data_IF_289047414129
#
_entry.id   IF_289047414129
#
_cell.length_a   1.000
_cell.length_b   1.000
_cell.length_c   1.000
_cell.angle_alpha   90.00
_cell.angle_beta   90.00
_cell.angle_gamma   90.00
#
_symmetry.space_group_name_H-M   'P 1'
#
loop_
_entity.id
_entity.type
_entity.pdbx_description
1 polymer ?
#
# COMPACT_ATOMS: atom_id res chain seq x y z
N UNK A 1 -9.97 7.86 -17.31
CA UNK A 1 -11.10 9.53 -17.16
C UNK A 1 -10.26 10.50 -17.80
N UNK A 2 -10.15 11.30 -18.49
CA UNK A 2 -9.78 12.57 -18.33
C UNK A 2 -11.06 13.57 -17.13
N UNK A 3 -10.50 14.54 -16.96
CA UNK A 3 -11.12 15.86 -15.77
C UNK A 3 -12.32 16.02 -16.30
N UNK A 4 -12.74 15.95 -17.89
CA UNK A 4 -14.01 16.17 -18.07
C UNK A 4 -14.98 14.86 -17.98
N UNK A 5 -14.82 13.75 -17.52
CA UNK A 5 -15.18 12.37 -17.43
C UNK A 5 -15.25 11.64 -18.63
N UNK A 6 -14.57 12.05 -19.82
CA UNK A 6 -14.23 11.43 -21.35
C UNK A 6 -13.06 10.31 -20.64
N UNK A 7 -13.11 9.67 -22.28
CA UNK A 7 -11.86 8.65 -22.31
C UNK A 7 -11.73 8.05 -21.45
N UNK A 8 -12.76 7.23 -20.80
CA UNK A 8 -12.98 6.15 -20.11
C UNK A 8 -12.09 4.71 -20.64
N UNK A 9 -11.26 3.98 -19.34
CA UNK A 9 -10.68 2.91 -20.18
C UNK A 9 -11.08 2.27 -19.05
N UNK A 10 -10.69 0.67 -19.31
CA UNK A 10 -11.03 -0.65 -18.49
C UNK A 10 -9.45 -0.82 -17.95
N UNK A 11 -8.88 -0.33 -16.74
CA UNK A 11 -8.11 -0.52 -16.72
C UNK A 11 -7.38 -2.28 -16.39
N UNK A 12 -8.59 -2.75 -15.36
CA UNK A 12 -8.41 -3.63 -14.83
C UNK A 12 -9.21 -4.62 -15.00
N UNK A 13 -9.62 -5.40 -16.52
CA UNK A 13 -10.93 -6.50 -17.14
C UNK A 13 -10.92 -7.31 -15.92
N UNK A 14 -9.96 -8.11 -15.68
CA UNK A 14 -9.89 -9.10 -14.21
C UNK A 14 -10.94 -9.19 -12.60
N UNK A 15 -10.22 -7.48 -12.71
CA UNK A 15 -11.54 -7.35 -11.50
C UNK A 15 -10.40 -7.85 -9.54
N UNK A 16 -10.98 -7.16 -8.81
CA UNK A 16 -10.44 -7.81 -7.43
C UNK A 16 -9.06 -6.67 -7.19
N UNK A 17 -9.86 -6.04 -8.06
CA UNK A 17 -8.65 -4.64 -7.62
C UNK A 17 -9.26 -4.20 -6.64
N UNK A 18 -8.25 -3.71 -5.82
CA UNK A 18 -8.18 -2.74 -4.23
C UNK A 18 -7.09 -1.83 -4.28
N UNK A 19 -7.28 -1.03 -3.45
CA UNK A 19 -6.44 -0.51 -2.46
C UNK A 19 -4.91 0.26 -4.10
N UNK A 20 -5.51 1.46 -4.82
CA UNK A 20 -4.61 1.78 -5.44
C UNK A 20 -4.07 3.14 -5.36
N UNK A 21 -2.57 3.61 -5.87
CA UNK A 21 -2.27 4.86 -5.82
C UNK A 21 -1.57 5.21 -7.30
N UNK A 22 -1.66 6.18 -7.61
CA UNK A 22 -0.87 6.54 -9.29
C UNK A 22 0.59 6.59 -8.56
N UNK A 23 1.57 6.15 -9.40
CA UNK A 23 2.97 6.18 -9.62
C UNK A 23 3.28 7.53 -10.53
N UNK A 24 3.13 7.60 -11.29
CA UNK A 24 2.59 8.81 -12.82
C UNK A 24 1.69 9.10 -13.18
N UNK A 25 1.41 9.69 -14.46
CA UNK A 25 0.04 10.15 -15.27
C UNK A 25 -0.31 8.78 -15.74
N UNK A 26 0.74 7.93 -16.10
CA UNK A 26 0.46 6.80 -16.81
C UNK A 26 0.29 5.44 -16.22
N UNK A 27 0.17 5.55 -14.67
CA UNK A 27 0.76 4.17 -14.36
C UNK A 27 0.10 4.48 -12.92
N UNK A 28 -0.95 3.38 -12.52
CA UNK A 28 -1.60 2.99 -11.44
C UNK A 28 -1.05 1.06 -10.75
N UNK A 29 -1.06 1.83 -9.45
CA UNK A 29 -0.34 0.94 -8.75
C UNK A 29 -1.25 0.09 -8.04
N UNK A 30 -1.79 -0.92 -7.73
CA UNK A 30 -2.74 -1.59 -6.63
C UNK A 30 -2.22 -3.07 -6.51
N UNK A 31 -3.82 -3.05 -5.94
CA UNK A 31 -3.25 -4.73 -5.34
C UNK A 31 -4.60 -5.42 -6.17
N UNK A 32 -4.27 -6.43 -6.53
CA UNK A 32 -4.95 -6.83 -7.96
C UNK A 32 -5.31 -8.14 -8.39
N UNK A 33 -6.21 -9.31 -8.98
CA UNK A 33 -6.13 -10.39 -9.07
C UNK A 33 -5.73 -10.22 -10.77
N UNK A 34 -4.64 -11.44 -11.10
CA UNK A 34 -3.91 -11.45 -12.37
C UNK A 34 -4.10 -12.92 -13.01
N UNK A 35 -4.33 -13.51 -14.31
CA UNK A 35 -3.93 -14.77 -14.79
C UNK A 35 -2.60 -14.74 -14.85
N UNK A 36 -1.66 -14.34 -14.51
CA UNK A 36 0.09 -14.36 -14.29
C UNK A 36 0.27 -14.75 -12.84
N UNK A 37 -0.11 -13.85 -11.64
CA UNK A 37 0.65 -14.58 -10.09
C UNK A 37 -0.65 -14.48 -9.60
N UNK A 38 -2.40 -14.33 -10.04
CA UNK A 38 -3.14 -14.16 -9.18
C UNK A 38 -3.37 -12.99 -7.98
N UNK A 39 -3.54 -13.20 -7.05
CA UNK A 39 -3.84 -11.52 -6.11
C UNK A 39 -2.28 -11.12 -5.73
N UNK A 40 -1.74 -10.38 -6.20
CA UNK A 40 -0.63 -9.33 -6.21
C UNK A 40 -0.59 -7.99 -6.48
N UNK A 41 -0.13 -7.27 -5.32
CA UNK A 41 0.52 -6.06 -6.23
C UNK A 41 0.73 -6.06 -7.61
N UNK A 42 0.11 -4.96 -8.37
CA UNK A 42 0.92 -4.65 -9.60
C UNK A 42 1.01 -3.50 -10.59
N UNK A 43 1.61 -3.12 -11.27
CA UNK A 43 1.77 -2.01 -12.05
C UNK A 43 0.93 -1.71 -13.28
N UNK A 44 -0.14 -1.28 -13.35
CA UNK A 44 -1.07 -0.80 -14.59
C UNK A 44 -0.68 0.17 -15.15
N UNK A 45 -0.22 0.29 -16.63
CA UNK A 45 -0.21 1.33 -17.46
C UNK A 45 -1.55 1.65 -18.36
N UNK A 46 -2.30 2.77 -17.66
CA UNK A 46 -3.62 3.25 -17.91
C UNK A 46 -3.71 3.97 -19.76
N UNK A 47 -4.61 3.56 -20.09
CA UNK A 47 -4.74 3.41 -21.84
C UNK A 47 -3.87 1.72 -22.47
N UNK A 48 -4.01 1.18 -21.74
CA UNK A 48 -2.93 -0.37 -22.46
C UNK A 48 -3.16 -1.46 -21.41
N UNK A 49 -3.00 -2.89 -21.94
CA UNK A 49 -2.95 -3.74 -21.41
C UNK A 49 -1.67 -3.64 -20.84
N UNK A 50 -0.66 -3.29 -20.78
CA UNK A 50 0.70 -3.36 -20.27
C UNK A 50 0.49 -3.50 -18.35
N UNK A 51 0.31 -5.08 -17.91
CA UNK A 51 0.65 -4.80 -16.84
C UNK A 51 2.10 -5.60 -16.53
N UNK A 52 2.67 -4.95 -15.03
CA UNK A 52 3.35 -5.69 -14.04
C UNK A 52 3.69 -6.06 -12.72
N UNK A 53 3.70 -7.46 -12.43
CA UNK A 53 3.50 -7.50 -11.12
C UNK A 53 5.16 -7.51 -10.32
N UNK A 54 4.52 -6.21 -8.97
CA UNK A 54 5.87 -5.53 -7.99
C UNK A 54 5.22 -6.59 -6.73
N UNK A 55 6.91 -6.64 -6.81
CA UNK A 55 7.04 -7.15 -5.17
C UNK A 55 6.83 -8.60 -4.64
N UNK A 56 6.74 -9.41 -6.11
CA UNK A 56 5.55 -10.52 -5.87
C UNK A 56 6.05 -11.59 -4.73
N UNK A 57 7.22 -11.73 -4.30
CA UNK A 57 7.51 -12.22 -2.89
C UNK A 57 7.49 -11.42 -2.06
N UNK A 58 8.03 -9.99 -1.94
CA UNK A 58 7.98 -9.32 -0.45
C UNK A 58 7.06 -8.78 -0.42
N UNK A 59 5.95 -8.13 -1.00
CA UNK A 59 4.79 -7.26 -1.04
C UNK A 59 3.07 -8.88 -1.17
N UNK A 60 3.80 -9.98 -0.30
CA UNK A 60 2.82 -11.11 -0.91
C UNK A 60 1.10 -11.26 -0.13
N UNK A 61 1.00 -9.91 0.32
CA UNK A 61 -0.62 -10.50 0.63
C UNK A 61 -0.92 -8.49 0.51
N UNK A 62 -2.27 -8.59 0.78
CA UNK A 62 -3.22 -7.25 0.50
C UNK A 62 -2.84 -6.28 1.67
N UNK A 63 -2.81 -4.84 0.99
CA UNK A 63 -2.57 -3.85 2.56
C UNK A 63 -2.63 -2.25 1.41
N UNK A 64 -2.56 -1.11 2.14
CA UNK A 64 -2.80 0.00 1.72
C UNK A 64 -1.88 0.83 1.06
N UNK A 65 -1.34 0.95 -0.17
CA UNK A 65 0.01 1.13 -0.37
C UNK A 65 -0.08 2.59 -0.79
N UNK A 66 0.87 3.45 -0.59
CA UNK A 66 1.04 4.58 -1.40
C UNK A 66 2.76 4.87 -1.58
N UNK A 67 2.88 5.89 -2.92
CA UNK A 67 4.26 6.20 -3.26
C UNK A 67 5.38 7.34 -2.25
N UNK A 68 6.36 7.17 -1.89
CA UNK A 68 6.88 8.00 -0.62
C UNK A 68 6.78 9.34 -1.88
N UNK A 69 6.90 11.02 -1.36
CA UNK A 69 7.30 11.97 -1.89
C UNK A 69 8.56 12.15 -2.35
N UNK A 70 9.33 12.30 -3.14
CA UNK A 70 10.69 12.73 -3.33
C UNK A 70 11.68 11.94 -3.39
N UNK A 71 11.18 10.01 -3.78
CA UNK A 71 12.08 9.02 -4.08
C UNK A 71 11.70 8.90 -5.34
N UNK A 72 11.79 9.64 -6.44
CA UNK A 72 11.21 9.11 -7.65
C UNK A 72 9.99 8.07 -8.18
N UNK A 73 9.45 7.52 -7.05
CA UNK A 73 8.97 6.37 -6.95
C UNK A 73 9.65 4.90 -6.67
N UNK A 74 10.56 5.58 -5.77
CA UNK A 74 11.45 3.88 -5.94
C UNK A 74 11.25 3.33 -4.68
N UNK A 75 10.51 4.38 -3.41
CA UNK A 75 9.86 3.90 -1.92
C UNK A 75 8.64 3.64 -2.43
N UNK A 76 7.83 2.82 -1.74
CA UNK A 76 6.35 2.43 -1.13
C UNK A 76 6.23 2.10 0.24
N UNK A 77 5.47 3.30 0.53
CA UNK A 77 4.87 2.61 2.34
C UNK A 77 3.56 1.67 1.81
N UNK A 78 3.42 0.91 2.78
CA UNK A 78 1.95 -0.44 2.82
C UNK A 78 2.01 -0.69 4.09
N UNK A 79 1.12 -1.57 4.26
CA UNK A 79 0.67 -2.13 5.72
C UNK A 79 0.55 -3.38 5.20
N UNK A 80 0.07 -4.11 6.66
CA UNK A 80 -0.66 -5.63 6.38
C UNK A 80 -1.90 -5.52 7.09
N UNK A 81 -2.60 -6.77 7.06
CA UNK A 81 -3.92 -6.94 7.77
C UNK A 81 -3.49 -7.69 9.30
N UNK A 82 -4.09 -7.81 10.33
CA UNK A 82 -3.26 -8.67 11.22
C UNK A 82 -2.87 -9.87 11.00
N UNK A 83 -1.75 -10.10 11.58
CA UNK A 83 -1.29 -11.15 10.90
C UNK A 83 -0.88 -12.24 12.49
N UNK A 84 -0.70 -13.40 12.83
CA UNK A 84 -0.05 -14.56 13.55
C UNK A 84 -1.04 -14.09 14.63
N UNK A 85 -0.26 -15.33 15.71
CA UNK A 85 -1.57 -15.16 17.10
C UNK A 85 -1.46 -13.71 18.01
N UNK A 86 -0.41 -12.91 17.42
CA UNK A 86 -0.59 -11.27 18.42
C UNK A 86 -1.48 -10.43 17.37
N UNK A 87 -1.99 -10.60 16.51
CA UNK A 87 -3.00 -10.03 15.51
C UNK A 87 -1.95 -8.67 15.28
N UNK A 88 -0.72 -8.80 15.03
CA UNK A 88 0.31 -7.43 14.48
C UNK A 88 -0.70 -6.93 13.01
N UNK A 89 -0.73 -5.83 12.87
CA UNK A 89 -0.58 -4.99 11.71
C UNK A 89 0.75 -4.31 11.07
N UNK A 90 1.50 -4.76 10.32
CA UNK A 90 2.81 -3.64 9.99
C UNK A 90 3.04 -2.91 9.61
N UNK A 91 3.08 -2.07 9.24
CA UNK A 91 3.79 -1.11 8.16
C UNK A 91 4.85 -1.16 7.86
N UNK A 92 5.47 -1.16 6.63
CA UNK A 92 6.83 -1.32 6.06
C UNK A 92 6.93 -0.29 4.83
N UNK A 93 8.24 -0.40 4.46
CA UNK A 93 8.71 0.24 3.32
C UNK A 93 8.92 -0.75 2.27
N UNK A 94 9.00 -0.53 1.25
CA UNK A 94 9.18 -1.49 0.04
C UNK A 94 9.97 -0.44 -0.93
N UNK A 95 11.33 -0.84 -1.70
CA UNK A 95 12.11 -0.43 -2.59
C UNK A 95 11.75 -1.17 -3.72
N UNK A 96 11.12 -0.44 -4.90
CA UNK A 96 11.08 -0.95 -5.75
C UNK A 96 12.23 -1.55 -6.81
N UNK A 97 13.29 -0.87 -7.12
CA UNK A 97 14.18 -1.05 -7.50
C UNK A 97 15.19 -2.18 -6.91
N UNK A 98 15.32 -2.57 -5.93
CA UNK A 98 16.01 -3.63 -5.40
C UNK A 98 14.92 -4.66 -4.52
N UNK A 99 13.67 -4.41 -5.12
CA UNK A 99 13.15 -6.03 -4.04
C UNK A 99 13.07 -5.62 -2.66
N UNK A 100 13.26 -4.94 -2.12
CA UNK A 100 13.66 -4.75 -0.49
C UNK A 100 12.19 -3.91 0.01
N UNK A 101 11.96 -5.16 0.98
CA UNK A 101 11.15 -4.85 1.97
C UNK A 101 11.56 -4.80 3.62
N UNK A 102 11.52 -3.08 4.45
CA UNK A 102 12.17 -2.74 5.36
C UNK A 102 10.73 -2.22 6.54
N UNK A 103 10.72 -3.28 7.63
CA UNK A 103 9.28 -3.15 8.65
C UNK A 103 9.45 -1.87 9.58
N UNK A 104 8.68 -1.06 9.56
CA UNK A 104 8.98 0.45 10.00
C UNK A 104 7.84 0.92 11.44
N UNK A 105 6.80 -0.46 11.98
CA UNK A 105 6.45 -0.76 12.93
C UNK A 105 5.95 -2.11 12.94
N UNK A 106 5.22 -2.35 14.56
CA UNK A 106 4.06 -3.58 14.10
C UNK A 106 3.13 -3.48 15.66
N UNK A 107 1.88 -3.14 15.07
CA UNK A 107 0.91 -2.69 16.40
C UNK A 107 -0.35 -3.65 16.03
N UNK A 108 -0.39 -4.29 17.82
CA UNK A 108 -1.46 -5.00 17.78
C UNK A 108 -2.25 -4.23 17.29
N UNK A 109 -3.58 -5.34 16.70
CA UNK A 109 -4.88 -5.05 16.27
C UNK A 109 -5.41 -5.65 17.26
N UNK A 110 -6.32 -5.04 18.54
CA UNK A 110 -6.89 -5.79 19.80
C UNK A 110 -8.37 -6.55 18.94
N UNK A 111 -8.57 -7.66 19.60
CA UNK A 111 -9.59 -8.60 19.47
C UNK A 111 -11.48 -7.71 18.87
N UNK A 112 -11.14 -6.71 19.85
CA UNK A 112 -12.49 -5.95 19.35
C UNK A 112 -12.89 -5.12 18.77
N UNK A 113 -11.44 -4.78 17.81
CA UNK A 113 -11.53 -3.90 16.56
C UNK A 113 -11.06 -5.11 15.43
N UNK A 114 -12.17 -5.61 14.95
CA UNK A 114 -12.25 -6.82 13.85
C UNK A 114 -13.44 -6.60 12.79
N UNK A 115 -13.85 -7.52 11.98
CA UNK A 115 -14.85 -6.95 10.80
C UNK A 115 -14.68 -5.48 10.06
N UNK A 116 -16.02 -5.52 10.29
CA UNK A 116 -16.37 -3.76 9.74
C UNK A 116 -16.12 -2.96 11.07
N UNK A 117 -15.44 -3.37 11.66
CA UNK A 117 -15.21 -2.16 12.98
C UNK A 117 -13.45 -2.38 12.91
N UNK A 118 -12.98 -2.89 12.28
CA UNK A 118 -11.67 -3.30 12.24
C UNK A 118 -11.06 -1.64 12.29
N UNK A 119 -9.51 -1.31 12.65
CA UNK A 119 -8.87 -0.37 12.80
C UNK A 119 -7.39 -0.91 11.40
N UNK A 120 -7.63 -0.50 10.20
CA UNK A 120 -6.53 -0.80 9.31
C UNK A 120 -5.71 0.28 9.53
N UNK A 121 -4.19 0.27 9.28
CA UNK A 121 -3.31 1.11 9.41
C UNK A 121 -3.34 2.44 8.94
N UNK A 122 -3.99 2.12 7.00
CA UNK A 122 -3.96 3.04 6.20
C UNK A 122 -2.61 3.73 6.43
N UNK A 123 -1.79 4.03 6.52
CA UNK A 123 -0.24 4.56 6.47
C UNK A 123 -0.38 5.60 5.05
N UNK A 124 -0.19 6.85 5.61
CA UNK A 124 -0.45 7.77 4.34
C UNK A 124 0.99 8.60 4.80
N UNK A 125 1.59 9.12 3.66
CA UNK A 125 3.14 9.78 3.78
C UNK A 125 2.62 11.20 3.87
N UNK A 126 3.64 11.85 4.42
CA UNK A 126 4.22 13.22 4.68
C UNK A 126 4.55 13.78 3.63
N UNK A 127 4.55 15.02 3.13
CA UNK A 127 4.56 15.47 2.20
C UNK A 127 6.16 15.80 1.66
N UNK A 128 7.40 15.36 3.16
CA UNK A 128 8.08 15.20 2.72
C UNK A 128 8.63 14.17 2.29
N UNK A 129 8.02 13.05 2.41
CA UNK A 129 8.36 11.33 2.38
C UNK A 129 9.42 11.10 3.63
N UNK A 130 9.81 11.85 4.61
CA UNK A 130 10.36 11.33 6.04
C UNK A 130 9.63 10.91 7.05
N UNK A 131 8.40 10.94 7.13
CA UNK A 131 7.01 10.52 8.24
C UNK A 131 5.82 9.98 7.52
N UNK A 132 5.42 9.48 8.34
CA UNK A 132 3.65 8.83 7.91
C UNK A 132 2.56 9.00 9.36
N UNK A 133 1.28 8.98 8.68
CA UNK A 133 0.49 8.95 10.02
C UNK A 133 0.18 7.71 9.76
N UNK A 134 -0.50 7.29 10.22
CA UNK A 134 -1.35 5.81 10.30
C UNK A 134 -2.08 5.90 11.64
N UNK A 135 -3.41 5.17 11.15
CA UNK A 135 -4.20 4.52 12.32
C UNK A 135 -4.15 3.33 13.39
N UNK A 136 -4.34 3.48 14.56
CA UNK A 136 -4.21 2.21 15.32
C UNK A 136 -5.14 2.10 16.66
N UNK A 137 -5.18 0.86 17.21
CA UNK A 137 -5.73 0.81 18.34
C UNK A 137 -5.17 0.12 19.31
N UNK A 138 -3.33 0.59 18.99
CA UNK A 138 -2.83 -0.56 19.79
C UNK A 138 -2.80 -0.18 21.50
N UNK A 139 -2.91 1.27 21.67
CA UNK A 139 -2.93 2.05 23.08
C UNK A 139 -4.29 2.16 23.43
N UNK A 140 -5.30 1.03 23.37
CA UNK A 140 -6.53 1.15 24.17
C UNK A 140 -7.71 1.79 23.52
N UNK A 141 -7.65 2.00 22.39
CA UNK A 141 -8.59 3.00 21.53
C UNK A 141 -8.06 2.88 20.20
N UNK A 142 -8.81 3.36 19.13
CA UNK A 142 -8.35 4.37 17.55
C UNK A 142 -7.81 5.41 18.19
N UNK A 143 -6.98 5.36 17.31
CA UNK A 143 -5.91 6.60 17.53
C UNK A 143 -5.52 7.20 16.31
N UNK A 144 -4.45 7.94 15.87
CA UNK A 144 -4.07 8.93 14.46
C UNK A 144 -2.78 8.88 15.05
N UNK A 145 -2.07 8.14 14.71
CA UNK A 145 -0.40 8.47 15.35
C UNK A 145 0.43 9.00 14.03
N UNK A 146 1.56 9.51 14.30
CA UNK A 146 2.83 9.75 13.12
C UNK A 146 4.47 9.37 13.86
N UNK A 147 5.02 8.85 12.39
CA UNK A 147 6.05 8.32 12.54
C UNK A 147 7.26 8.74 11.58
N UNK A 148 8.17 8.71 12.29
CA UNK A 148 9.43 9.13 11.26
C UNK A 148 9.97 8.17 10.73
N UNK A 149 10.39 8.31 9.54
CA UNK A 149 11.16 7.17 8.94
C UNK A 149 12.19 7.77 8.18
N UNK A 150 13.01 9.10 8.24
CA UNK A 150 13.73 9.27 7.87
C UNK A 150 14.88 8.94 7.35
N UNK A 151 15.38 8.52 8.80
CA UNK A 151 17.01 7.71 9.26
C UNK A 151 16.87 6.41 8.31
N UNK A 152 15.61 5.66 7.44
CA UNK A 152 15.85 4.81 7.07
C UNK A 152 16.02 5.01 5.12
N UNK A 153 16.01 6.53 5.26
CA UNK A 153 16.30 6.87 3.09
C UNK A 153 17.08 7.80 3.11
N UNK A 154 18.42 7.58 4.20
CA UNK A 154 20.03 8.35 4.38
C UNK A 154 20.33 7.14 4.00
#
# INVERSE_FOLDING_TARGET
MDVNGGKIHVLDPNGGTSHFVWRDPRHIFAFAWHPSHGERFYLFKDLSDEVTVVGQDAMPANGHNTYLPGTNGDWVLNDTYPQGKERLQSPYLYHVPTNRRVPVGAFPAPPAYSGEWRCDTHPSASRSGRQFCFDSAHAGGRQVYLADIGELLD
#
